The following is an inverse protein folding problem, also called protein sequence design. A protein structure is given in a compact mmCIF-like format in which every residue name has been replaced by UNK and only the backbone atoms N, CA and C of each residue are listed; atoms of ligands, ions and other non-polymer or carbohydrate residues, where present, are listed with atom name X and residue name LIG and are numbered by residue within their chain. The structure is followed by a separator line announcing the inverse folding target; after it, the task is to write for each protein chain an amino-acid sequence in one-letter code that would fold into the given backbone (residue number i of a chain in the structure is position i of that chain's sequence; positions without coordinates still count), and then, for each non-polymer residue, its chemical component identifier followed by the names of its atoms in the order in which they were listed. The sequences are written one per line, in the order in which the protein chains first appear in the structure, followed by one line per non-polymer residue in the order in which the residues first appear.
data_IF_793304792399
#
_entry.id   IF_793304792399
#
_cell.length_a   1.000
_cell.length_b   1.000
_cell.length_c   1.000
_cell.angle_alpha   90.00
_cell.angle_beta   90.00
_cell.angle_gamma   90.00
#
_symmetry.space_group_name_H-M   'P 1'
#
loop_
_entity.id
_entity.type
_entity.pdbx_description
1 polymer ?
#
# COMPACT_ATOMS: atom_id res chain seq x y z
N UNK A 1 -13.33 -11.00 3.29
CA UNK A 1 -11.94 -10.51 3.89
C UNK A 1 -12.73 -9.17 4.19
N UNK A 2 -13.52 -8.42 4.25
CA UNK A 2 -13.84 -7.19 5.05
C UNK A 2 -13.64 -7.66 6.11
N UNK A 3 -13.72 -8.81 7.28
CA UNK A 3 -13.64 -9.22 8.36
C UNK A 3 -12.26 -9.11 8.86
N UNK A 4 -11.54 -10.09 7.62
CA UNK A 4 -9.91 -9.78 8.31
C UNK A 4 -8.96 -8.51 7.93
N UNK A 5 -9.75 -7.47 7.32
CA UNK A 5 -9.65 -6.16 7.40
C UNK A 5 -9.42 -5.71 8.53
N UNK A 6 -11.21 -5.58 8.89
CA UNK A 6 -11.48 -5.10 10.46
C UNK A 6 -10.52 -5.50 11.74
N UNK A 7 -10.54 -6.64 11.56
CA UNK A 7 -9.34 -7.33 13.04
C UNK A 7 -8.09 -7.16 12.35
N UNK A 8 -7.41 -6.34 11.58
CA UNK A 8 -6.01 -5.93 11.49
C UNK A 8 -6.51 -4.35 11.22
N UNK A 9 -7.09 -3.71 11.76
CA UNK A 9 -7.32 -2.25 11.84
C UNK A 9 -7.75 -1.93 13.27
N UNK A 10 -8.31 -3.30 13.67
CA UNK A 10 -8.79 -2.98 15.06
C UNK A 10 -7.79 -3.29 16.08
N UNK A 11 -7.15 -4.71 16.07
CA UNK A 11 -5.90 -4.33 16.35
C UNK A 11 -4.80 -3.46 16.48
N UNK A 12 -4.55 -3.00 15.32
CA UNK A 12 -3.61 -1.52 15.16
C UNK A 12 -4.02 -0.81 15.67
N UNK A 13 -5.14 0.02 15.30
CA UNK A 13 -5.98 1.16 16.45
C UNK A 13 -5.86 0.90 17.37
N UNK A 14 -6.11 -0.50 18.13
CA UNK A 14 -6.51 -0.41 19.67
C UNK A 14 -4.57 -0.51 20.29
N UNK A 15 -3.49 -0.85 19.16
CA UNK A 15 -2.57 -0.44 19.64
C UNK A 15 -2.49 0.72 19.76
N UNK A 16 -2.59 1.60 18.77
CA UNK A 16 -2.12 2.97 18.93
C UNK A 16 -2.81 3.48 19.80
N UNK A 17 -4.28 3.19 20.32
CA UNK A 17 -4.98 3.79 21.36
C UNK A 17 -4.23 3.37 22.73
N UNK A 18 -3.67 2.15 22.89
CA UNK A 18 -2.84 1.87 24.28
C UNK A 18 -2.07 1.94 23.95
N UNK A 19 -0.93 2.20 23.60
CA UNK A 19 0.43 3.50 23.28
C UNK A 19 0.23 4.64 23.69
N UNK A 20 -0.70 5.26 23.51
CA UNK A 20 -1.01 6.74 23.66
C UNK A 20 -1.94 6.84 24.98
N UNK A 21 -2.19 5.35 26.08
CA UNK A 21 -2.94 5.66 27.17
C UNK A 21 -1.84 5.06 28.33
N UNK A 22 -0.49 4.30 27.94
CA UNK A 22 -0.08 4.07 29.15
C UNK A 22 1.41 4.99 28.91
N UNK A 23 1.60 5.79 29.14
CA UNK A 23 2.92 6.76 29.27
C UNK A 23 3.16 7.38 31.05
N UNK A 24 3.99 6.31 30.99
CA UNK A 24 4.69 7.19 32.63
C UNK A 24 5.84 7.29 31.87
N UNK A 25 6.63 8.40 31.64
CA UNK A 25 8.06 9.04 30.92
C UNK A 25 9.10 7.89 31.43
N UNK A 26 9.23 7.04 30.71
CA UNK A 26 10.78 6.24 30.52
C UNK A 26 11.08 6.32 29.27
N UNK A 27 11.99 7.61 28.90
CA UNK A 27 12.98 7.20 27.87
C UNK A 27 13.65 6.20 27.57
N UNK A 28 13.68 5.12 26.81
CA UNK A 28 14.17 4.26 26.43
C UNK A 28 14.59 5.02 25.05
N UNK A 29 15.81 5.21 25.14
CA UNK A 29 16.50 5.32 24.00
C UNK A 29 16.91 3.91 23.31
N UNK A 30 16.14 3.16 22.49
CA UNK A 30 16.98 2.61 21.48
C UNK A 30 17.32 3.00 20.63
N UNK A 31 18.98 2.91 21.11
CA UNK A 31 20.24 2.79 20.22
C UNK A 31 19.58 1.87 18.83
N UNK A 32 19.66 2.40 18.04
CA UNK A 32 19.02 2.11 16.87
C UNK A 32 20.12 1.49 16.25
N UNK A 33 21.17 1.09 16.48
CA UNK A 33 22.34 0.36 15.62
C UNK A 33 21.84 0.82 14.08
N UNK A 34 22.40 1.93 13.83
CA UNK A 34 22.88 2.49 12.74
C UNK A 34 23.98 1.90 12.17
N UNK A 35 23.50 0.32 11.59
CA UNK A 35 24.57 -0.54 10.68
C UNK A 35 24.27 0.53 9.07
N UNK A 36 25.55 1.47 9.17
CA UNK A 36 25.57 1.58 8.26
C UNK A 36 26.10 0.94 7.10
N UNK A 37 25.12 0.59 5.98
CA UNK A 37 24.78 -0.38 5.18
C UNK A 37 25.74 0.69 3.85
N UNK A 38 27.34 -0.15 3.77
CA UNK A 38 27.84 0.24 2.14
C UNK A 38 27.21 -0.27 1.20
N UNK A 39 26.21 0.32 0.92
CA UNK A 39 25.57 -0.35 -0.46
C UNK A 39 26.35 -0.70 -1.63
N UNK A 40 26.70 -1.24 -2.90
CA UNK A 40 27.15 -1.34 -3.84
C UNK A 40 26.66 -0.26 -4.57
N UNK A 41 27.07 1.26 -4.54
CA UNK A 41 26.90 2.58 -5.30
C UNK A 41 26.77 2.28 -6.90
N UNK A 42 27.76 1.34 -7.23
CA UNK A 42 28.06 1.50 -8.80
C UNK A 42 26.74 0.69 -9.37
N UNK A 43 26.53 -1.06 -8.75
CA UNK A 43 25.16 -1.28 -9.05
C UNK A 43 23.84 -0.71 -9.13
N UNK A 44 23.88 0.10 -7.92
CA UNK A 44 22.56 0.47 -7.68
C UNK A 44 22.10 2.30 -8.63
N UNK A 45 23.35 2.61 -8.94
CA UNK A 45 23.39 4.21 -9.95
C UNK A 45 23.00 3.29 -11.17
N UNK A 46 23.71 2.04 -11.60
CA UNK A 46 23.53 1.64 -13.15
C UNK A 46 22.21 0.96 -13.25
N UNK A 47 21.70 0.36 -12.05
CA UNK A 47 20.46 -0.09 -12.72
C UNK A 47 18.98 1.10 -12.31
N UNK A 48 19.47 2.39 -11.33
CA UNK A 48 18.79 3.39 -11.50
C UNK A 48 19.08 4.10 -13.35
N UNK A 49 19.86 3.98 -13.55
CA UNK A 49 20.07 4.32 -14.91
C UNK A 49 19.64 3.80 -15.97
N UNK A 50 19.55 2.38 -15.70
CA UNK A 50 18.51 1.81 -16.65
C UNK A 50 16.69 1.86 -16.43
N UNK A 51 16.74 1.68 -15.07
CA UNK A 51 15.33 2.11 -15.13
C UNK A 51 14.81 3.45 -15.63
N UNK A 52 15.51 4.73 -15.59
CA UNK A 52 15.46 5.90 -16.05
C UNK A 52 15.32 5.66 -17.65
N UNK A 53 16.11 4.51 -18.25
CA UNK A 53 16.20 4.85 -19.90
C UNK A 53 15.25 4.72 -21.06
N UNK A 54 14.24 3.90 -19.89
CA UNK A 54 12.68 3.46 -20.63
C UNK A 54 12.94 2.41 -21.22
N UNK A 55 14.05 1.69 -21.69
CA UNK A 55 14.81 0.57 -22.70
C UNK A 55 14.45 -0.48 -21.60
N UNK A 56 14.59 -0.73 -20.36
CA UNK A 56 14.66 -2.09 -19.73
C UNK A 56 12.90 -3.11 -19.90
N UNK A 57 13.65 -4.30 -20.46
CA UNK A 57 12.84 -5.22 -20.37
C UNK A 57 12.23 -5.83 -19.27
N UNK A 58 11.38 -7.01 -19.48
CA UNK A 58 10.58 -7.40 -18.33
C UNK A 58 11.75 -8.74 -17.73
N UNK A 59 12.55 -9.10 -18.58
CA UNK A 59 13.52 -9.95 -18.65
C UNK A 59 14.66 -9.55 -17.82
N UNK A 60 15.20 -8.37 -18.11
CA UNK A 60 16.21 -7.84 -17.68
C UNK A 60 16.09 -7.41 -16.34
N UNK A 61 14.76 -6.70 -16.10
CA UNK A 61 14.19 -6.42 -14.43
C UNK A 61 14.52 -7.12 -13.80
N UNK A 62 13.65 -8.18 -14.45
CA UNK A 62 13.87 -9.76 -13.13
C UNK A 62 15.24 -10.26 -13.11
N UNK A 63 16.38 -10.28 -13.74
CA UNK A 63 17.57 -10.55 -13.69
C UNK A 63 18.07 -9.47 -13.05
N UNK A 64 18.27 -8.11 -13.01
CA UNK A 64 18.50 -6.98 -11.81
C UNK A 64 18.31 -7.51 -10.65
N UNK A 65 16.69 -7.43 -10.27
CA UNK A 65 16.38 -7.83 -8.97
C UNK A 65 16.78 -9.30 -8.28
N UNK A 66 16.76 -10.54 -9.12
CA UNK A 66 17.37 -11.68 -8.60
C UNK A 66 18.90 -11.26 -8.38
N UNK A 67 19.36 -10.78 -9.04
CA UNK A 67 21.09 -10.30 -8.96
C UNK A 67 21.24 -9.19 -7.50
N UNK A 68 20.18 -8.62 -7.15
CA UNK A 68 19.94 -7.79 -6.21
C UNK A 68 20.13 -8.78 -4.85
N UNK A 69 18.71 -9.35 -4.97
CA UNK A 69 18.61 -10.29 -4.10
C UNK A 69 20.23 -11.66 -3.37
N UNK A 70 21.11 -11.64 -4.57
CA UNK A 70 21.81 -12.12 -3.95
C UNK A 70 22.83 -11.60 -3.23
N UNK A 71 22.79 -10.49 -3.61
CA UNK A 71 23.72 -9.51 -2.99
C UNK A 71 23.85 -8.94 -1.74
N UNK A 72 25.74 -8.70 -0.79
CA UNK A 72 25.79 -8.97 0.67
C UNK A 72 26.80 -7.74 0.68
N UNK A 73 26.63 -6.83 1.15
CA UNK A 73 25.18 -6.28 1.67
C UNK A 73 24.42 -6.08 0.40
N UNK A 74 22.97 -6.10 1.28
CA UNK A 74 21.84 -6.33 0.85
C UNK A 74 21.48 -4.80 -0.33
N UNK A 75 21.26 -4.57 -1.42
CA UNK A 75 20.86 -2.94 -2.35
C UNK A 75 19.38 -2.38 -1.33
N UNK A 76 19.58 -1.07 -1.28
CA UNK A 76 18.56 0.06 -0.52
C UNK A 76 16.98 -0.62 -1.64
N UNK A 77 16.28 -0.27 -0.42
CA UNK A 77 15.15 -0.46 -0.92
C UNK A 77 13.98 -0.01 -1.91
N UNK A 78 14.82 1.38 -2.49
CA UNK A 78 14.57 2.12 -3.45
C UNK A 78 15.19 1.41 -4.88
N UNK A 79 16.12 0.69 -5.20
CA UNK A 79 16.52 -0.05 -6.10
C UNK A 79 15.25 -1.14 -6.12
N UNK A 80 14.81 -2.11 -5.48
CA UNK A 80 14.15 -3.19 -5.51
C UNK A 80 12.30 -2.40 -6.10
N UNK A 81 12.24 -1.16 -5.46
CA UNK A 81 10.64 -0.35 -5.96
C UNK A 81 10.89 -0.17 -7.07
N UNK A 82 12.05 0.56 -7.38
CA UNK A 82 12.17 1.02 -9.15
C UNK A 82 12.01 -0.26 -10.00
N UNK A 83 12.45 -1.27 -10.12
CA UNK A 83 12.66 -2.38 -10.39
C UNK A 83 10.64 -2.99 -10.92
N UNK A 84 10.25 -3.00 -9.23
CA UNK A 84 8.97 -3.01 -9.10
C UNK A 84 8.22 -2.01 -10.22
N UNK A 85 8.60 -1.02 -9.94
CA UNK A 85 8.29 0.55 -10.99
C UNK A 85 7.95 -0.10 -11.98
N UNK A 86 9.06 -0.38 -13.05
CA UNK A 86 9.24 -0.76 -14.32
C UNK A 86 8.42 -1.76 -14.71
N UNK A 87 8.56 -3.18 -13.87
CA UNK A 87 7.39 -4.08 -14.37
C UNK A 87 6.27 -3.67 -14.49
N UNK A 88 5.63 -2.95 -13.35
CA UNK A 88 4.20 -3.02 -13.21
C UNK A 88 3.67 -1.51 -14.43
N UNK A 89 4.72 -0.91 -15.03
CA UNK A 89 4.60 -0.21 -16.30
C UNK A 89 4.81 -0.88 -18.00
N UNK A 90 5.23 -2.27 -17.34
CA UNK A 90 5.25 -3.12 -18.63
C UNK A 90 4.27 -3.63 -18.43
N UNK A 91 2.78 -3.85 -17.42
CA UNK A 91 1.67 -4.52 -17.36
C UNK A 91 1.63 -5.56 -16.99
N UNK A 92 3.27 -6.22 -16.44
CA UNK A 92 3.87 -7.49 -16.07
C UNK A 92 3.13 -7.81 -14.64
N UNK A 93 1.78 -7.49 -14.17
CA UNK A 93 1.45 -7.28 -12.51
C UNK A 93 1.59 -8.89 -11.96
N UNK A 94 1.20 -9.97 -12.66
CA UNK A 94 1.72 -11.11 -11.92
C UNK A 94 2.78 -10.96 -11.35
N UNK A 95 3.81 -10.48 -12.08
CA UNK A 95 5.35 -10.70 -12.03
C UNK A 95 5.85 -10.05 -10.88
N UNK A 96 4.97 -8.94 -10.70
CA UNK A 96 5.68 -7.54 -9.32
C UNK A 96 4.90 -8.69 -8.17
N UNK A 97 3.82 -9.22 -8.47
CA UNK A 97 3.39 -9.88 -7.02
C UNK A 97 4.63 -10.71 -6.32
N UNK A 98 4.90 -11.80 -7.20
CA UNK A 98 5.59 -13.15 -7.34
C UNK A 98 7.24 -12.08 -6.66
N UNK A 99 7.77 -11.04 -7.15
CA UNK A 99 9.12 -10.26 -6.86
C UNK A 99 8.69 -10.24 -5.40
N UNK A 100 7.59 -9.36 -5.15
CA UNK A 100 7.43 -8.78 -4.27
C UNK A 100 7.19 -9.33 -2.90
N UNK A 101 6.79 -10.74 -3.11
CA UNK A 101 6.74 -12.15 -2.33
C UNK A 101 8.23 -12.45 -1.94
N UNK A 102 9.50 -12.76 -2.58
CA UNK A 102 10.56 -12.99 -3.19
C UNK A 102 11.52 -11.46 -1.94
N UNK A 103 10.91 -10.41 -2.11
CA UNK A 103 11.29 -9.28 -0.98
C UNK A 103 11.46 -9.97 0.21
N UNK A 104 9.73 -10.16 0.68
CA UNK A 104 9.47 -10.27 2.19
C UNK A 104 10.09 -11.58 2.78
N UNK A 105 10.28 -12.29 2.31
CA UNK A 105 10.43 -13.89 2.41
C UNK A 105 12.44 -13.93 2.52
N UNK A 106 13.30 -13.04 1.69
CA UNK A 106 14.52 -12.63 1.57
C UNK A 106 14.78 -11.84 2.88
N UNK A 107 13.45 -11.03 3.33
CA UNK A 107 13.46 -10.24 5.21
C UNK A 107 13.85 -9.06 4.47
N UNK A 108 13.47 -8.59 3.04
CA UNK A 108 13.62 -6.94 2.29
C UNK A 108 11.94 -6.40 2.92
N UNK A 109 12.43 -5.67 4.10
CA UNK A 109 11.20 -4.78 4.24
C UNK A 109 10.53 -3.70 3.48
N UNK A 110 9.66 -3.94 3.09
CA UNK A 110 8.62 -2.80 1.83
C UNK A 110 8.84 -1.58 2.66
N UNK A 111 8.55 -0.73 1.92
CA UNK A 111 8.21 0.47 2.49
C UNK A 111 6.67 1.22 1.99
N UNK A 112 5.93 2.54 1.66
CA UNK A 112 5.29 2.61 1.97
C UNK A 112 4.86 3.01 -0.04
N UNK A 113 6.21 3.00 -0.45
CA UNK A 113 6.45 3.27 -1.89
C UNK A 113 6.39 2.00 -2.63
N UNK A 114 6.81 1.17 -2.21
CA UNK A 114 6.53 -0.46 -2.64
C UNK A 114 5.26 -1.23 -2.15
N UNK A 115 4.50 -0.73 -1.48
CA UNK A 115 3.24 -0.81 -0.83
C UNK A 115 2.16 0.14 -2.27
N UNK A 116 2.31 1.08 -1.97
CA UNK A 116 1.92 1.95 -3.41
C UNK A 116 2.05 1.47 -4.81
N UNK A 117 2.83 1.12 -5.32
CA UNK A 117 3.08 0.05 -6.47
C UNK A 117 2.31 -0.96 -6.42
N UNK A 118 2.80 -2.04 -5.51
CA UNK A 118 1.61 -2.79 -5.41
C UNK A 118 -0.02 -2.64 -5.55
N UNK A 119 -0.11 -1.73 -5.01
CA UNK A 119 -1.74 -0.98 -5.35
C UNK A 119 -1.93 -0.36 -6.58
N UNK A 120 -0.92 0.33 -7.12
CA UNK A 120 -1.20 0.72 -8.61
C UNK A 120 -1.42 -0.71 -9.37
N UNK A 121 -0.80 -1.59 -9.74
CA UNK A 121 -1.10 -2.65 -9.94
C UNK A 121 -2.41 -3.28 -10.12
N UNK A 122 -2.81 -3.89 -8.61
CA UNK A 122 -3.96 -4.48 -8.17
C UNK A 122 -5.45 -3.68 -9.19
N UNK A 123 -5.05 -2.09 -8.86
CA UNK A 123 -5.82 -1.11 -9.24
C UNK A 123 -6.41 -1.35 -11.43
N UNK A 124 -4.82 -1.94 -11.34
CA UNK A 124 -5.29 -1.66 -13.03
C UNK A 124 -5.01 -3.36 -13.21
N UNK A 125 -5.30 -4.23 -12.38
CA UNK A 125 -6.33 -5.81 -12.67
C UNK A 125 -7.21 -5.83 -12.13
N UNK A 126 -8.26 -4.61 -11.49
CA UNK A 126 -9.53 -5.06 -11.34
C UNK A 126 -10.11 -5.53 -10.00
N UNK A 127 -8.57 -5.86 -8.82
CA UNK A 127 -8.28 -7.03 -8.13
C UNK A 127 -8.66 -6.12 -6.68
N UNK A 128 -9.53 -5.48 -6.17
CA UNK A 128 -9.78 -4.69 -5.26
C UNK A 128 -9.95 -5.53 -4.20
N UNK A 129 -9.98 -6.52 -3.77
CA UNK A 129 -9.98 -7.48 -2.82
C UNK A 129 -8.25 -7.83 -2.49
N UNK A 130 -7.53 -7.69 -3.27
CA UNK A 130 -5.78 -8.00 -3.43
C UNK A 130 -5.44 -6.36 -2.60
N UNK A 131 -5.89 -5.24 -3.23
CA UNK A 131 -5.59 -3.83 -2.17
C UNK A 131 -6.07 -4.24 -0.87
N UNK A 132 -6.85 -4.60 -0.44
CA UNK A 132 -7.38 -4.80 1.03
C UNK A 132 -6.16 -5.75 1.62
N UNK A 133 -5.58 -6.65 1.38
CA UNK A 133 -4.88 -7.63 2.01
C UNK A 133 -3.52 -6.46 1.73
N UNK A 134 -3.08 -5.92 0.90
CA UNK A 134 -1.97 -4.94 0.93
C UNK A 134 -2.34 -3.87 2.27
N UNK A 135 -3.35 -3.47 2.11
CA UNK A 135 -3.66 -1.77 3.30
C UNK A 135 -3.39 -2.83 4.34
N UNK A 136 -3.75 -3.86 4.69
CA UNK A 136 -3.65 -5.31 5.96
C UNK A 136 -2.02 -5.18 5.83
N UNK A 137 -1.40 -5.67 4.68
CA UNK A 137 -0.13 -5.48 5.59
C UNK A 137 0.63 -4.13 5.88
N UNK A 138 0.26 -2.65 5.05
CA UNK A 138 0.93 -1.52 5.23
C UNK A 138 0.24 -1.49 7.03
N UNK A 139 -0.92 -1.73 7.65
CA UNK A 139 -0.94 -1.48 9.09
C UNK A 139 0.07 -2.52 9.41
N UNK A 140 0.02 -3.55 9.08
CA UNK A 140 1.01 -4.91 9.95
C UNK A 140 2.23 -4.18 9.80
N UNK A 141 2.88 -3.26 8.99
CA UNK A 141 4.16 -3.26 8.73
C UNK A 141 4.50 -1.86 9.58
N UNK A 142 3.09 -1.39 10.16
CA UNK A 142 3.32 0.12 11.39
C UNK A 142 3.46 1.43 10.52
N UNK A 143 2.55 1.16 9.23
CA UNK A 143 2.33 2.56 8.46
C UNK A 143 1.23 2.90 8.32
N UNK A 144 0.76 3.97 8.65
CA UNK A 144 -0.18 4.69 8.32
C UNK A 144 -0.73 4.47 6.78
N UNK A 145 -1.93 3.91 6.40
CA UNK A 145 -2.23 4.52 5.00
C UNK A 145 -2.77 5.99 4.82
N UNK A 146 -2.79 6.30 3.53
CA UNK A 146 -3.20 7.79 3.19
C UNK A 146 -4.65 7.59 2.17
N UNK A 147 -5.17 8.68 2.17
CA UNK A 147 -6.26 8.98 1.72
C UNK A 147 -6.67 8.19 0.36
N UNK A 148 -5.37 8.60 -0.46
CA UNK A 148 -5.06 8.20 -2.19
C UNK A 148 -5.33 6.65 -2.17
N UNK A 149 -4.85 5.76 -1.29
CA UNK A 149 -4.80 4.52 -0.70
C UNK A 149 -6.40 3.67 -0.43
N UNK A 150 -7.83 4.38 0.71
CA UNK A 150 -8.70 4.54 0.36
C UNK A 150 -9.48 4.67 -0.79
N UNK A 151 -9.74 5.87 -1.75
CA UNK A 151 -9.95 6.08 -2.87
C UNK A 151 -9.88 5.51 -3.80
N UNK A 152 -8.58 4.94 -3.79
CA UNK A 152 -8.00 3.79 -4.59
C UNK A 152 -9.00 2.17 -4.27
N UNK A 153 -9.34 1.85 -3.44
CA UNK A 153 -9.92 0.85 -3.03
C UNK A 153 -11.58 0.80 -3.35
N UNK A 154 -11.85 2.65 -3.10
CA UNK A 154 -13.75 2.56 -2.87
C UNK A 154 -13.62 2.53 -4.71
N UNK A 155 -13.07 3.07 -5.36
CA UNK A 155 -12.84 2.76 -6.55
C UNK A 155 -13.21 1.28 -7.63
N UNK A 156 -12.37 0.44 -6.61
CA UNK A 156 -11.82 -0.87 -7.22
C UNK A 156 -13.18 -1.29 -6.94
N UNK A 157 -14.02 -0.95 -5.36
CA UNK A 157 -15.47 -1.67 -5.06
C UNK A 157 -16.16 -1.40 -6.18
N UNK A 158 -16.25 -0.18 -6.21
CA UNK A 158 -17.56 0.07 -7.11
C UNK A 158 -17.40 -0.12 -8.73
N UNK A 159 -15.85 -0.14 -9.22
CA UNK A 159 -16.29 -1.26 -10.09
C UNK A 159 -16.51 -2.67 -10.27
N UNK A 160 -16.54 -3.35 -8.98
CA UNK A 160 -16.63 -4.68 -9.16
C UNK A 160 -18.15 -4.49 -8.61
N UNK A 161 -18.94 -3.71 -8.65
CA UNK A 161 -19.92 -3.27 -7.81
C UNK A 161 -20.54 -3.85 -6.39
N UNK A 162 -19.73 -3.89 -5.61
CA UNK A 162 -19.69 -3.98 -4.48
C UNK A 162 -19.94 -3.15 -3.77
N UNK A 163 -20.90 -2.27 -3.84
CA UNK A 163 -21.51 -0.77 -3.28
C UNK A 163 -21.54 -1.06 -2.01
N UNK A 164 -22.30 -2.12 -1.14
CA UNK A 164 -22.23 -2.43 0.35
C UNK A 164 -20.61 -2.07 0.90
N UNK A 165 -19.95 -3.44 0.38
CA UNK A 165 -18.07 -2.94 1.08
C UNK A 165 -17.84 -1.48 0.92
N UNK A 166 -18.15 -0.68 -0.38
CA UNK A 166 -17.77 0.79 -0.58
C UNK A 166 -18.11 1.49 0.42
N UNK A 167 -19.65 1.49 1.10
CA UNK A 167 -19.99 2.27 2.26
C UNK A 167 -19.47 1.91 3.32
N UNK A 168 -19.66 0.32 3.75
CA UNK A 168 -19.03 0.27 5.01
C UNK A 168 -17.50 0.57 4.76
N UNK A 169 -16.60 0.70 4.02
CA UNK A 169 -15.28 1.29 3.89
C UNK A 169 -15.41 2.73 4.20
N UNK A 170 -16.04 3.36 3.77
CA UNK A 170 -16.46 4.25 3.64
C UNK A 170 -16.51 5.47 5.18
N UNK A 171 -17.49 4.67 5.39
CA UNK A 171 -17.89 4.97 7.16
C UNK A 171 -16.78 4.29 8.11
N UNK A 172 -15.61 3.52 7.54
CA UNK A 172 -14.98 3.15 8.42
C UNK A 172 -13.60 4.26 8.21
N UNK A 173 -13.52 4.81 7.32
CA UNK A 173 -12.27 5.81 6.89
C UNK A 173 -12.55 6.51 7.63
N UNK A 174 -13.82 7.12 8.00
CA UNK A 174 -14.45 8.70 8.75
C UNK A 174 -14.27 8.60 10.47
N UNK A 175 -14.34 6.90 10.97
CA UNK A 175 -14.84 6.60 11.75
C UNK A 175 -13.26 6.39 12.53
N UNK A 176 -11.94 6.82 12.10
CA UNK A 176 -10.49 6.53 11.85
C UNK A 176 -10.24 7.90 11.98
N UNK A 177 -10.80 8.85 11.78
CA UNK A 177 -10.93 10.52 11.36
C UNK A 177 -9.65 10.55 9.79
N UNK A 178 -10.08 9.41 9.02
CA UNK A 178 -9.58 10.20 7.98
C UNK A 178 -10.41 11.22 7.05
N UNK A 179 -9.68 12.61 6.58
CA UNK A 179 -10.59 13.38 5.92
C UNK A 179 -11.04 13.27 4.93
N UNK A 180 -12.23 12.36 4.22
CA UNK A 180 -12.78 12.01 2.87
C UNK A 180 -12.65 13.46 1.82
N UNK A 181 -12.01 13.07 0.88
CA UNK A 181 -11.57 14.25 -0.17
C UNK A 181 -12.66 15.01 -1.05
N UNK A 182 -13.38 15.90 -1.81
CA UNK A 182 -14.29 16.04 -2.76
C UNK A 182 -13.91 14.48 -3.70
N UNK A 183 -13.43 14.18 -4.29
CA UNK A 183 -13.05 13.11 -4.78
C UNK A 183 -13.97 11.82 -4.40
N UNK A 184 -13.43 11.50 -3.16
CA UNK A 184 -13.92 10.34 -2.13
C UNK A 184 -15.66 10.62 -2.06
N UNK A 185 -16.13 11.98 -2.34
CA UNK A 185 -17.24 12.29 -2.13
C UNK A 185 -18.31 12.06 -3.66
N UNK A 186 -16.99 12.62 -4.45
CA UNK A 186 -17.97 12.37 -6.18
C UNK A 186 -17.91 11.08 -6.28
N UNK A 187 -16.74 10.29 -6.25
CA UNK A 187 -17.13 9.25 -6.48
C UNK A 187 -18.37 8.17 -5.84
N UNK A 188 -18.78 8.29 -4.59
CA UNK A 188 -19.79 8.13 -3.90
C UNK A 188 -21.07 8.63 -4.56
N UNK A 189 -21.11 10.02 -5.02
CA UNK A 189 -22.21 10.64 -5.55
C UNK A 189 -22.89 10.11 -7.19
N UNK A 190 -21.40 9.37 -7.75
CA UNK A 190 -21.51 9.62 -9.11
C UNK A 190 -22.27 8.00 -9.41
N UNK A 191 -21.71 6.98 -8.81
CA UNK A 191 -22.36 5.37 -8.66
C UNK A 191 -23.52 5.93 -7.39
N UNK A 192 -24.25 6.37 -6.86
CA UNK A 192 -24.96 6.37 -5.75
C UNK A 192 -26.66 7.05 -7.10
N UNK A 193 -26.22 7.97 -7.76
CA UNK A 193 -27.10 8.11 -9.29
C UNK A 193 -27.61 6.86 -9.89
N UNK A 194 -27.40 5.52 -9.68
CA UNK A 194 -27.70 4.68 -10.09
C UNK A 194 -28.25 4.18 -9.47
N UNK A 195 -28.58 3.86 -7.55
CA UNK A 195 -29.53 3.79 -6.63
C UNK A 195 -29.78 4.42 -5.31
N UNK A 196 -30.65 5.51 -5.63
CA UNK A 196 -31.25 6.58 -5.16
C UNK A 196 -31.33 6.17 -3.44
N UNK A 197 -29.97 6.17 -3.14
CA UNK A 197 -30.20 6.05 -1.69
C UNK A 197 -29.45 7.00 -0.68
N UNK A 198 -29.58 8.40 -1.35
CA UNK A 198 -28.69 9.23 -0.98
C UNK A 198 -29.27 9.98 0.36
N UNK A 199 -30.36 10.08 0.66
CA UNK A 199 -31.35 10.26 1.50
C UNK A 199 -30.89 9.99 2.82
N UNK A 200 -30.42 9.15 2.89
CA UNK A 200 -30.64 8.08 4.51
C UNK A 200 -28.77 8.66 4.98
N UNK A 201 -28.05 9.06 3.95
CA UNK A 201 -26.24 9.15 4.24
C UNK A 201 -25.84 10.46 4.36
N UNK A 202 -26.92 11.96 4.07
CA UNK A 202 -27.13 13.23 4.39
C UNK A 202 -27.94 13.44 5.89
N UNK A 203 -29.00 11.92 6.07
CA UNK A 203 -29.15 12.76 7.28
C UNK A 203 -28.65 12.12 8.31
N UNK A 204 -27.70 11.56 8.18
CA UNK A 204 -26.27 10.85 9.59
C UNK A 204 -25.56 12.37 9.32
N UNK A 205 -25.53 13.14 8.65
CA UNK A 205 -24.62 14.21 8.44
C UNK A 205 -25.05 15.81 8.96
N UNK A 206 -26.34 15.69 9.83
CA UNK A 206 -27.12 16.56 10.21
C UNK A 206 -26.98 16.43 11.91
N UNK A 207 -25.80 16.75 12.48
CA UNK A 207 -26.00 16.94 13.66
C UNK A 207 -24.98 17.85 14.25
#
# INVERSE_FOLDING_TARGET
MMKLFERSVAAVVMKKKKIISELPLKVITFTSSFHSHHSNPHFEQFVRDRCKSGNLGIEEAKDLFDNAIQMRPSPSILLFTQLLGVICKLRQYSTVFTLFQTMESEGIRPDLVTFSTLINCFCQMGKADFVFAVVGNIFKSGFEPNIIIFNTLLKGLFKENRVKDAIQLFYKITEIGYTCDDFTYNISLMDYAKLGMLIKLLSCFRI
#
